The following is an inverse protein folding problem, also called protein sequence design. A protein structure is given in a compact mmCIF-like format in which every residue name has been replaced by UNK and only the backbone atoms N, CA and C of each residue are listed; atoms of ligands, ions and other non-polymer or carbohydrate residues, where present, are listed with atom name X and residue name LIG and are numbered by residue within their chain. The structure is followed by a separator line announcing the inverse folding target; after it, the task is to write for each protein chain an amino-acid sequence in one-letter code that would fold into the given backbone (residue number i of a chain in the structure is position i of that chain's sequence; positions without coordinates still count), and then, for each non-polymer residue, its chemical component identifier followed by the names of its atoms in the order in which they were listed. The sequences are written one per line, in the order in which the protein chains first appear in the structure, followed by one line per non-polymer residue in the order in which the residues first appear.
data_IF_917952549797
#
_entry.id   IF_917952549797
#
_cell.length_a   1.000
_cell.length_b   1.000
_cell.length_c   1.000
_cell.angle_alpha   90.00
_cell.angle_beta   90.00
_cell.angle_gamma   90.00
#
_symmetry.space_group_name_H-M   'P 1'
#
loop_
_entity.id
_entity.type
_entity.pdbx_description
1 polymer ?
#
# COMPACT_ATOMS: atom_id res chain seq x y z
N UNK A 1 10.10 -35.59 20.63
CA UNK A 1 11.45 -34.81 21.33
C UNK A 1 12.51 -34.61 20.51
N UNK A 2 12.92 -36.24 19.49
CA UNK A 2 13.75 -36.07 18.46
C UNK A 2 13.68 -34.46 17.36
N UNK A 3 12.52 -34.43 16.95
CA UNK A 3 12.21 -33.55 16.08
C UNK A 3 12.34 -31.79 16.46
N UNK A 4 12.28 -31.77 17.51
CA UNK A 4 12.45 -30.43 18.07
C UNK A 4 13.89 -30.40 18.13
N UNK A 5 14.55 -31.05 18.42
CA UNK A 5 16.19 -31.28 19.21
C UNK A 5 16.74 -31.04 17.59
N UNK A 6 15.84 -31.84 16.26
CA UNK A 6 16.38 -31.12 14.82
C UNK A 6 16.24 -29.99 14.36
N UNK A 7 15.82 -29.60 14.76
CA UNK A 7 14.64 -28.20 14.12
C UNK A 7 15.57 -27.26 15.22
N UNK A 8 15.87 -27.33 16.46
CA UNK A 8 17.02 -26.52 17.14
C UNK A 8 18.21 -26.61 16.54
N UNK A 9 18.85 -27.63 16.49
CA UNK A 9 19.98 -28.27 15.99
C UNK A 9 20.16 -27.49 14.47
N UNK A 10 19.11 -27.07 13.55
CA UNK A 10 19.93 -26.80 12.49
C UNK A 10 19.14 -25.22 12.22
N UNK A 11 18.48 -24.78 13.35
CA UNK A 11 18.61 -23.11 13.34
C UNK A 11 19.74 -22.75 13.76
N UNK A 12 20.24 -23.19 14.73
CA UNK A 12 22.34 -23.20 15.11
C UNK A 12 22.76 -23.27 14.51
N UNK A 13 22.97 -23.94 13.54
CA UNK A 13 23.93 -24.27 12.53
C UNK A 13 23.67 -23.17 11.59
N UNK A 14 22.57 -22.62 11.03
CA UNK A 14 22.30 -21.25 10.23
C UNK A 14 22.92 -20.08 10.76
N UNK A 15 22.14 -20.10 12.33
CA UNK A 15 22.75 -18.78 13.11
C UNK A 15 24.21 -18.48 13.15
N UNK A 16 25.09 -19.91 13.25
CA UNK A 16 26.48 -19.89 13.40
C UNK A 16 26.59 -19.76 12.00
N UNK A 17 26.53 -19.82 10.89
CA UNK A 17 27.03 -19.74 9.84
C UNK A 17 26.71 -17.98 9.37
N UNK A 18 25.42 -16.99 9.77
CA UNK A 18 25.27 -16.04 9.81
C UNK A 18 26.04 -15.20 10.56
N UNK A 19 26.52 -15.82 11.48
CA UNK A 19 27.27 -14.93 12.66
C UNK A 19 28.12 -13.92 12.12
N UNK A 20 29.55 -14.91 11.51
CA UNK A 20 30.57 -14.06 10.81
C UNK A 20 30.07 -13.17 10.10
N UNK A 21 29.15 -13.02 9.21
CA UNK A 21 28.78 -12.40 8.24
C UNK A 21 28.06 -11.36 8.97
N UNK A 22 26.88 -11.06 9.78
CA UNK A 22 26.44 -10.30 10.82
C UNK A 22 27.50 -9.49 11.24
N UNK A 23 28.99 -9.96 11.94
CA UNK A 23 29.77 -9.14 12.22
C UNK A 23 31.16 -8.83 11.85
N UNK A 24 31.13 -8.90 10.30
CA UNK A 24 31.36 -8.35 9.18
C UNK A 24 31.03 -7.29 8.60
N UNK A 25 29.47 -7.32 8.42
CA UNK A 25 28.80 -6.23 8.11
C UNK A 25 28.52 -4.89 9.40
N UNK A 26 28.63 -5.35 10.85
CA UNK A 26 28.60 -4.28 11.63
C UNK A 26 30.00 -3.44 11.76
N UNK A 27 31.21 -4.29 11.69
CA UNK A 27 31.91 -4.03 12.27
C UNK A 27 33.08 -3.41 11.03
N UNK A 28 33.34 -3.96 9.92
CA UNK A 28 34.08 -3.52 8.83
C UNK A 28 32.85 -2.21 7.66
N UNK A 29 31.75 -2.97 7.19
CA UNK A 29 31.07 -1.83 6.47
C UNK A 29 30.09 -1.08 6.61
N UNK A 30 29.94 -1.37 7.92
CA UNK A 30 28.80 -0.02 8.93
C UNK A 30 30.12 1.02 9.39
N UNK A 31 30.99 0.24 9.86
CA UNK A 31 32.25 1.89 9.99
C UNK A 31 32.82 2.25 8.71
N UNK A 32 32.64 1.42 7.95
CA UNK A 32 33.88 2.53 6.65
C UNK A 32 32.73 3.25 5.75
N UNK A 33 30.93 3.24 6.08
CA UNK A 33 30.33 4.13 5.85
C UNK A 33 29.88 5.23 6.73
N UNK A 34 30.67 5.16 7.62
CA UNK A 34 30.16 5.81 8.89
C UNK A 34 29.23 5.67 9.77
N UNK A 35 28.23 4.47 9.94
CA UNK A 35 27.55 4.21 10.82
C UNK A 35 28.24 4.59 12.26
N UNK A 36 27.20 4.73 13.27
CA UNK A 36 27.26 4.73 14.31
C UNK A 36 28.43 3.73 14.90
N UNK A 37 28.99 3.56 15.62
CA UNK A 37 29.91 2.12 16.05
C UNK A 37 29.23 1.74 17.22
N UNK A 38 28.54 0.43 17.63
CA UNK A 38 28.20 -0.10 18.49
C UNK A 38 29.30 -1.07 19.38
N UNK A 39 29.62 -0.85 20.36
CA UNK A 39 30.84 -1.50 21.42
C UNK A 39 30.53 -2.92 21.15
N UNK A 40 31.51 -3.96 20.32
CA UNK A 40 31.88 -5.36 20.28
C UNK A 40 30.76 -5.85 21.60
N UNK A 41 31.04 -5.69 22.34
CA UNK A 41 30.17 -6.24 24.08
C UNK A 41 28.76 -6.12 23.92
N UNK A 42 28.40 -4.98 23.60
CA UNK A 42 27.07 -4.22 23.47
C UNK A 42 26.42 -4.80 22.43
N UNK A 43 27.49 -5.08 20.95
CA UNK A 43 26.50 -5.84 20.01
C UNK A 43 26.35 -7.46 20.03
N UNK A 44 27.49 -8.15 20.91
CA UNK A 44 27.26 -9.30 21.19
C UNK A 44 26.55 -9.61 21.82
N UNK A 45 26.56 -9.31 23.42
CA UNK A 45 25.50 -9.36 24.11
C UNK A 45 23.74 -9.06 23.64
N UNK A 46 23.40 -8.08 22.42
CA UNK A 46 22.53 -7.97 21.71
C UNK A 46 22.11 -9.04 20.59
N UNK A 47 23.24 -9.75 19.76
CA UNK A 47 22.92 -10.79 19.27
C UNK A 47 22.55 -11.75 19.96
N UNK A 48 23.24 -11.98 20.84
CA UNK A 48 23.27 -13.35 21.87
C UNK A 48 21.28 -13.27 22.73
N UNK A 49 20.95 -12.39 23.22
CA UNK A 49 19.31 -12.02 23.61
C UNK A 49 18.33 -12.14 22.13
N UNK A 50 19.02 -11.72 21.20
CA UNK A 50 18.06 -11.67 19.81
C UNK A 50 18.39 -13.30 19.67
N UNK A 51 18.90 -14.12 19.68
CA UNK A 51 18.84 -15.58 19.15
C UNK A 51 18.07 -16.48 20.24
N UNK A 52 18.31 -15.83 21.38
CA UNK A 52 17.82 -16.52 23.15
C UNK A 52 16.44 -16.22 22.37
N UNK A 53 16.08 -15.16 22.24
CA UNK A 53 14.51 -14.23 22.48
C UNK A 53 14.17 -15.43 21.13
N UNK A 54 14.88 -15.57 19.84
CA UNK A 54 14.10 -16.30 18.61
C UNK A 54 14.14 -17.32 19.02
N UNK A 55 14.84 -18.17 19.95
CA UNK A 55 14.81 -19.60 20.06
C UNK A 55 13.15 -19.76 21.07
N UNK A 56 13.77 -19.18 22.05
CA UNK A 56 12.29 -18.81 23.10
C UNK A 56 10.86 -18.89 22.39
N UNK A 57 10.88 -18.01 21.71
CA UNK A 57 9.65 -17.87 20.77
C UNK A 57 9.38 -18.60 19.17
N UNK A 58 10.43 -19.37 19.00
CA UNK A 58 10.17 -20.05 18.00
C UNK A 58 9.79 -21.64 18.75
N UNK A 59 10.73 -22.07 19.63
CA UNK A 59 10.71 -23.67 20.55
C UNK A 59 8.61 -23.63 20.64
N UNK A 60 7.82 -23.14 21.70
CA UNK A 60 6.49 -23.45 21.50
C UNK A 60 6.18 -23.21 20.22
N UNK A 61 6.34 -22.54 19.47
CA UNK A 61 5.00 -22.79 17.77
C UNK A 61 5.80 -23.90 17.02
N UNK A 62 7.02 -24.55 16.88
CA UNK A 62 7.21 -25.85 16.78
C UNK A 62 6.69 -26.72 17.24
N UNK A 63 6.96 -26.92 18.82
CA UNK A 63 6.03 -27.89 19.10
C UNK A 63 4.67 -27.65 18.73
N UNK A 64 3.41 -26.47 19.22
CA UNK A 64 2.55 -26.52 18.48
C UNK A 64 2.42 -27.20 17.36
N UNK A 65 3.04 -26.70 16.01
CA UNK A 65 3.24 -27.36 14.70
C UNK A 65 3.62 -28.45 14.67
N UNK A 66 4.49 -29.29 15.33
CA UNK A 66 4.53 -30.56 15.82
C UNK A 66 3.55 -31.47 16.05
N UNK A 67 2.90 -31.19 17.22
CA UNK A 67 1.92 -31.75 17.68
C UNK A 67 0.66 -31.69 17.18
N UNK A 68 0.18 -30.62 16.22
CA UNK A 68 -0.38 -30.52 15.27
C UNK A 68 -0.60 -31.49 13.89
N UNK A 69 0.78 -31.90 13.17
CA UNK A 69 0.94 -32.55 12.21
C UNK A 69 0.74 -33.93 13.09
N UNK A 70 1.64 -34.13 13.85
CA UNK A 70 1.05 -35.87 14.33
C UNK A 70 -0.66 -35.88 15.13
N UNK A 71 -1.09 -35.18 15.29
CA UNK A 71 -2.56 -35.18 15.32
C UNK A 71 -3.68 -34.84 14.35
N UNK A 72 -3.07 -34.03 13.39
CA UNK A 72 -4.47 -33.89 12.42
C UNK A 72 -4.15 -34.47 10.99
N UNK A 73 -3.47 -35.34 10.60
CA UNK A 73 -2.69 -36.00 9.75
C UNK A 73 -3.09 -35.56 8.35
N UNK A 74 -4.48 -35.14 7.88
CA UNK A 74 -4.51 -34.55 6.45
C UNK A 74 -4.64 -33.07 6.72
N UNK A 75 -5.22 -32.85 7.61
CA UNK A 75 -5.43 -30.92 7.65
C UNK A 75 -4.36 -30.21 8.24
N UNK A 76 -3.18 -30.69 8.88
CA UNK A 76 -2.49 -30.16 9.35
C UNK A 76 -1.95 -28.90 8.68
N UNK A 77 -1.84 -28.28 7.47
CA UNK A 77 -1.42 -27.00 6.96
C UNK A 77 -2.91 -26.20 6.77
N UNK A 78 -3.90 -26.26 7.92
CA UNK A 78 -5.01 -25.06 7.81
C UNK A 78 -4.80 -25.08 9.20
N UNK A 79 -4.26 -25.58 9.82
CA UNK A 79 -3.67 -24.99 11.25
C UNK A 79 -2.51 -24.16 11.24
N UNK A 80 -1.34 -24.56 10.26
CA UNK A 80 -0.06 -23.37 10.14
C UNK A 80 -0.53 -21.99 8.95
N UNK A 81 -1.65 -22.45 8.62
CA UNK A 81 -2.80 -20.86 7.62
C UNK A 81 -3.18 -20.22 8.82
N UNK A 82 -4.08 -21.37 10.23
CA UNK A 82 -4.79 -20.05 10.59
C UNK A 82 -3.55 -19.55 11.74
N UNK A 83 -2.76 -20.14 12.21
CA UNK A 83 -1.00 -19.26 12.83
C UNK A 83 -0.50 -18.38 11.95
N UNK A 84 -0.45 -18.29 10.87
CA UNK A 84 -0.09 -17.69 9.57
C UNK A 84 -0.64 -15.79 9.76
N UNK A 85 -2.22 -16.43 9.66
CA UNK A 85 -3.10 -15.31 9.23
C UNK A 85 -3.60 -14.87 10.57
N UNK A 86 -3.25 -15.50 11.95
CA UNK A 86 -3.32 -14.53 13.52
C UNK A 86 -1.91 -13.86 13.53
N UNK A 87 -1.03 -13.95 13.24
CA UNK A 87 0.33 -13.19 12.74
C UNK A 87 0.63 -12.06 11.79
N UNK A 88 -0.34 -11.74 10.85
CA UNK A 88 0.03 -11.06 9.74
C UNK A 88 -1.65 -10.10 10.33
N UNK A 89 -2.80 -10.67 11.14
CA UNK A 89 -3.99 -9.72 11.57
C UNK A 89 -3.16 -8.82 13.31
N UNK A 90 -2.03 -9.72 13.82
CA UNK A 90 -1.19 -9.04 14.69
C UNK A 90 -0.47 -8.40 14.17
N UNK A 91 0.94 -8.44 12.78
CA UNK A 91 1.29 -7.43 13.08
C UNK A 91 0.80 -6.33 11.83
N UNK A 92 -0.09 -6.18 11.03
CA UNK A 92 -0.30 -5.13 10.04
C UNK A 92 -1.53 -4.55 11.53
N UNK A 93 -2.64 -5.33 12.10
CA UNK A 93 -3.70 -4.58 12.51
C UNK A 93 -3.55 -3.82 13.60
N UNK A 94 -3.19 -5.08 14.74
CA UNK A 94 -3.16 -4.80 15.94
C UNK A 94 -2.01 -4.43 16.58
N UNK A 95 -0.68 -4.26 16.29
CA UNK A 95 0.70 -4.08 16.69
C UNK A 95 0.48 -2.58 16.43
N UNK A 96 -0.09 -1.80 15.36
CA UNK A 96 0.03 -0.27 14.91
C UNK A 96 -0.98 0.03 15.97
N UNK A 97 -2.06 -0.59 16.50
CA UNK A 97 -3.56 0.26 17.22
C UNK A 97 -2.68 0.29 19.02
N UNK A 98 -2.00 -0.90 19.18
CA UNK A 98 -1.27 -0.92 20.68
C UNK A 98 -0.09 0.04 20.57
N UNK A 99 0.74 0.29 19.80
CA UNK A 99 1.62 1.29 19.81
C UNK A 99 1.21 2.78 19.67
N UNK A 100 -0.08 3.41 18.80
CA UNK A 100 -0.13 4.12 18.63
C UNK A 100 -1.09 4.97 19.93
N UNK A 101 -1.80 3.90 20.49
CA UNK A 101 -2.27 4.12 21.97
C UNK A 101 -1.23 3.40 23.05
N UNK A 102 -0.33 3.47 22.91
CA UNK A 102 0.76 3.30 24.22
C UNK A 102 0.92 4.78 24.83
N UNK A 103 1.32 4.41 25.98
CA UNK A 103 1.39 5.41 27.12
C UNK A 103 2.71 6.51 27.09
N UNK A 104 3.47 5.91 25.50
CA UNK A 104 4.79 7.13 25.00
C UNK A 104 4.27 7.79 23.90
N UNK A 105 3.17 7.77 23.59
CA UNK A 105 2.93 8.70 22.72
C UNK A 105 1.95 10.18 23.38
N UNK A 106 2.55 11.24 22.95
CA UNK A 106 2.66 12.63 24.07
C UNK A 106 1.67 13.38 22.78
N UNK A 107 0.19 13.98 23.26
CA UNK A 107 -0.39 15.38 22.54
C UNK A 107 0.15 16.18 21.90
N UNK A 108 0.23 16.11 20.80
CA UNK A 108 1.43 17.65 20.22
C UNK A 108 0.85 18.85 20.50
N UNK A 109 1.90 19.38 20.98
CA UNK A 109 2.05 21.08 21.43
C UNK A 109 1.12 21.41 20.46
N UNK A 110 0.06 22.75 20.96
CA UNK A 110 -0.50 23.99 20.13
C UNK A 110 0.53 24.65 19.36
N UNK A 111 0.00 24.89 17.99
CA UNK A 111 1.13 25.72 17.08
C UNK A 111 0.58 25.66 15.68
N UNK A 112 0.65 26.34 14.90
CA UNK A 112 1.10 26.65 13.08
C UNK A 112 1.28 25.62 12.88
N UNK A 113 1.73 24.27 12.74
CA UNK A 113 1.67 22.79 12.33
C UNK A 113 0.85 21.92 12.83
N UNK A 114 -0.25 22.34 14.23
CA UNK A 114 -0.96 21.51 14.74
C UNK A 114 -2.36 21.76 13.59
N UNK A 115 -2.69 23.53 13.96
CA UNK A 115 -3.55 24.02 13.19
C UNK A 115 -3.45 23.60 11.65
N UNK A 116 -2.66 23.64 11.05
CA UNK A 116 -2.33 23.10 9.50
C UNK A 116 -2.65 21.87 9.19
N UNK A 117 -2.69 20.61 9.79
CA UNK A 117 -2.88 19.17 10.16
C UNK A 117 -4.08 19.24 10.60
N UNK A 118 -4.80 19.96 11.57
CA UNK A 118 -6.24 20.02 12.16
C UNK A 118 -7.03 20.55 10.58
N UNK A 119 -6.44 21.09 10.04
CA UNK A 119 -6.94 21.90 8.66
C UNK A 119 -7.20 20.27 7.48
N UNK A 120 -6.08 19.89 7.76
CA UNK A 120 -5.98 18.52 6.50
C UNK A 120 -7.23 17.49 6.86
N UNK A 121 -7.03 17.31 8.26
CA UNK A 121 -8.12 15.97 8.74
C UNK A 121 -9.05 16.69 8.76
N UNK A 122 -9.92 18.22 8.97
CA UNK A 122 -11.15 18.16 8.81
C UNK A 122 -11.85 18.16 7.26
N UNK A 123 -10.39 18.75 5.66
CA UNK A 123 -10.75 18.06 4.34
C UNK A 123 -10.80 16.87 4.12
N UNK A 124 -10.94 15.71 5.12
CA UNK A 124 -10.37 14.75 4.98
C UNK A 124 -11.95 14.16 5.91
N UNK A 125 -12.96 14.90 6.04
CA UNK A 125 -13.54 14.33 7.35
C UNK A 125 -13.35 13.63 8.50
N UNK A 126 -11.86 13.80 9.36
CA UNK A 126 -11.25 12.86 10.34
C UNK A 126 -11.13 13.84 11.38
N UNK A 127 -12.70 14.70 11.52
CA UNK A 127 -12.60 15.60 12.57
C UNK A 127 -12.45 15.00 13.76
N UNK A 128 -12.43 13.88 14.16
CA UNK A 128 -12.31 13.36 15.34
C UNK A 128 -11.04 12.36 15.92
N UNK A 129 -10.04 13.40 14.89
CA UNK A 129 -8.86 12.33 15.15
C UNK A 129 -7.83 13.60 15.90
N UNK A 130 -7.23 12.79 16.81
CA UNK A 130 -6.67 13.46 17.99
C UNK A 130 -5.38 13.05 17.60
N UNK A 131 -3.94 14.93 17.38
CA UNK A 131 -2.55 14.66 16.90
C UNK A 131 -1.73 14.39 18.11
N UNK A 132 -1.17 13.32 17.61
CA UNK A 132 0.25 12.47 18.77
C UNK A 132 1.62 12.68 18.19
N UNK A 133 2.48 13.05 18.90
CA UNK A 133 3.81 12.73 18.83
C UNK A 133 4.38 11.16 19.60
N UNK A 134 5.48 10.66 18.88
CA UNK A 134 5.91 9.90 19.48
C UNK A 134 7.21 9.67 19.33
N UNK A 135 8.50 9.02 20.37
CA UNK A 135 9.58 8.67 19.53
C UNK A 135 9.41 7.40 18.75
N UNK A 136 10.39 7.06 17.65
CA UNK A 136 10.05 6.27 16.99
C UNK A 136 10.78 4.87 17.55
N UNK A 137 10.39 3.43 17.64
CA UNK A 137 10.30 2.66 17.85
C UNK A 137 11.46 2.02 17.19
N UNK A 138 12.26 1.47 17.72
CA UNK A 138 13.75 0.93 16.72
C UNK A 138 13.50 -0.23 15.76
N UNK A 139 12.17 -1.00 16.36
CA UNK A 139 11.76 -2.18 15.42
C UNK A 139 10.92 -1.42 13.82
N UNK A 140 11.27 0.24 13.90
CA UNK A 140 10.33 0.88 12.53
C UNK A 140 10.88 1.98 12.42
N UNK A 141 12.10 1.65 11.60
CA UNK A 141 13.15 2.11 11.07
C UNK A 141 12.73 3.05 10.08
N UNK A 142 11.66 2.64 9.30
CA UNK A 142 10.93 3.67 8.20
C UNK A 142 9.40 4.03 8.69
N UNK A 143 9.34 4.25 9.93
CA UNK A 143 8.01 4.53 9.83
C UNK A 143 8.42 6.42 10.28
N UNK A 144 7.58 6.87 9.60
CA UNK A 144 7.51 8.65 9.48
C UNK A 144 5.83 9.10 10.41
N UNK A 145 4.86 8.30 9.89
CA UNK A 145 3.23 8.74 10.69
C UNK A 145 2.71 7.43 10.38
N UNK A 146 1.78 7.71 11.46
CA UNK A 146 0.58 6.75 11.27
C UNK A 146 -0.47 7.13 11.94
N UNK A 147 -1.21 6.89 11.29
CA UNK A 147 -3.03 6.89 11.45
C UNK A 147 -4.03 5.69 11.63
N UNK A 148 -3.89 5.74 13.07
CA UNK A 148 -4.70 4.77 13.98
C UNK A 148 -6.00 4.66 14.30
N UNK A 149 -7.02 3.68 13.96
CA UNK A 149 -8.41 3.69 14.82
C UNK A 149 -8.45 2.62 15.71
N UNK A 150 -9.49 2.79 16.91
CA UNK A 150 -9.41 1.98 18.01
C UNK A 150 -10.83 2.69 18.84
N UNK A 151 -11.93 1.73 18.34
CA UNK A 151 -13.50 1.97 19.19
C UNK A 151 -14.00 3.25 18.79
N UNK A 152 -13.51 3.75 17.82
CA UNK A 152 -14.51 5.35 17.51
C UNK A 152 -13.12 6.30 17.83
N UNK A 153 -12.45 6.09 18.51
CA UNK A 153 -11.20 6.81 18.36
C UNK A 153 -9.97 7.08 17.29
N UNK A 154 -9.43 8.00 17.15
CA UNK A 154 -8.86 8.18 15.91
C UNK A 154 -7.78 9.05 16.23
N UNK A 155 -6.21 8.38 15.96
CA UNK A 155 -5.05 8.75 16.53
C UNK A 155 -4.03 9.06 15.46
N UNK A 156 -3.53 10.54 14.71
CA UNK A 156 -2.75 10.54 14.02
C UNK A 156 -1.45 11.35 14.57
N UNK A 157 -0.34 9.56 14.82
CA UNK A 157 1.10 9.83 15.37
C UNK A 157 1.70 10.19 14.70
N UNK A 158 2.63 11.28 14.70
CA UNK A 158 4.00 11.59 14.02
C UNK A 158 4.95 11.25 15.01
N UNK A 159 6.08 10.66 14.33
CA UNK A 159 7.58 10.26 14.93
C UNK A 159 8.48 11.45 14.88
N UNK A 160 9.30 11.94 16.01
CA UNK A 160 9.61 13.05 16.40
C UNK A 160 10.79 13.01 15.82
N UNK A 161 11.32 12.41 15.03
CA UNK A 161 12.54 12.53 13.81
C UNK A 161 12.02 13.40 12.74
N UNK A 162 10.98 13.10 12.22
CA UNK A 162 9.80 14.00 11.11
C UNK A 162 9.85 15.46 11.64
N UNK A 163 9.42 15.62 13.13
CA UNK A 163 9.38 16.97 13.27
C UNK A 163 10.78 17.65 13.43
N UNK A 164 11.68 17.18 13.78
CA UNK A 164 12.70 17.45 13.79
C UNK A 164 13.78 17.77 12.49
N UNK A 165 12.62 17.62 11.50
CA UNK A 165 13.73 17.64 10.06
C UNK A 165 12.84 17.97 8.82
N UNK A 166 11.88 18.27 9.22
CA UNK A 166 10.85 18.36 8.28
C UNK A 166 10.17 19.62 8.06
N UNK A 167 9.96 20.55 7.11
CA UNK A 167 9.17 21.81 7.27
C UNK A 167 7.59 21.63 7.46
N UNK A 168 6.53 22.37 8.16
CA UNK A 168 5.43 22.19 7.98
C UNK A 168 4.48 21.01 6.90
N UNK A 169 4.97 22.15 6.00
CA UNK A 169 4.00 21.14 4.49
C UNK A 169 4.59 19.95 4.27
N UNK A 170 6.04 19.81 4.44
CA UNK A 170 6.42 18.52 4.61
C UNK A 170 5.92 17.40 5.14
N UNK A 171 5.62 17.97 6.61
CA UNK A 171 4.98 16.94 7.78
C UNK A 171 3.33 16.80 6.94
N UNK A 172 2.93 17.50 6.57
CA UNK A 172 1.50 17.42 6.19
C UNK A 172 1.41 16.21 5.08
N UNK A 173 2.29 16.07 4.20
CA UNK A 173 2.61 15.31 3.06
C UNK A 173 2.69 14.13 3.49
N UNK A 174 3.79 14.09 4.75
CA UNK A 174 4.10 12.16 5.31
C UNK A 174 2.61 11.92 6.15
N UNK A 175 2.12 13.72 6.13
CA UNK A 175 0.64 12.79 6.92
C UNK A 175 -0.81 12.03 6.05
N UNK A 176 -0.49 12.48 5.00
CA UNK A 176 -2.01 12.72 4.28
C UNK A 176 -1.42 11.07 3.38
N UNK A 177 0.33 10.67 3.41
CA UNK A 177 0.64 9.36 3.06
C UNK A 177 0.22 8.21 3.73
N UNK A 178 -0.09 8.69 5.55
CA UNK A 178 -0.33 7.68 6.44
C UNK A 178 -2.13 7.58 6.20
N UNK A 179 -2.98 8.74 6.35
CA UNK A 179 -3.93 8.73 6.15
C UNK A 179 -4.87 8.21 4.84
N UNK A 180 -3.88 8.05 4.03
CA UNK A 180 -4.22 7.22 2.54
C UNK A 180 -3.85 6.17 2.93
N UNK A 181 -3.32 5.10 3.46
CA UNK A 181 -2.86 4.13 3.57
C UNK A 181 -4.46 3.52 4.67
N UNK A 182 -5.04 4.65 5.45
CA UNK A 182 -6.31 4.26 6.30
C UNK A 182 -7.76 4.05 5.23
N UNK A 183 -7.03 4.83 4.60
CA UNK A 183 -8.91 5.39 3.63
C UNK A 183 -8.62 4.87 2.73
N UNK A 184 -7.79 4.56 2.28
CA UNK A 184 -7.61 3.00 0.32
C UNK A 184 -7.45 1.61 1.08
N UNK A 185 -7.48 1.44 2.38
CA UNK A 185 -7.56 0.25 3.02
C UNK A 185 -6.55 -0.86 2.59
N UNK A 186 -5.55 0.06 2.61
CA UNK A 186 -4.28 -0.96 1.66
C UNK A 186 -3.92 -2.02 2.76
N UNK A 187 -4.16 -1.59 4.48
CA UNK A 187 -3.88 -2.61 5.67
C UNK A 187 -4.69 -3.96 5.58
N UNK A 188 -6.26 -3.97 4.82
CA UNK A 188 -6.38 -5.30 4.31
C UNK A 188 -6.37 -5.68 3.13
N UNK A 189 -5.87 -4.68 2.26
CA UNK A 189 -5.49 -5.63 0.70
C UNK A 189 -4.03 -6.10 0.91
N UNK A 190 -3.11 -6.21 2.21
CA UNK A 190 -1.93 -6.72 2.42
C UNK A 190 -2.25 -7.49 3.01
N UNK A 191 -3.65 -7.41 4.34
CA UNK A 191 -3.57 -8.93 4.56
C UNK A 191 -3.97 -9.64 3.94
N UNK A 192 -5.33 -9.71 3.25
CA UNK A 192 -5.34 -10.66 2.06
C UNK A 192 -4.92 -11.32 0.99
N UNK A 193 -4.01 -10.09 0.44
CA UNK A 193 -2.68 -10.77 -0.46
C UNK A 193 -1.95 -11.81 0.63
N UNK A 194 -1.48 -11.01 1.29
CA UNK A 194 -0.27 -12.37 2.50
C UNK A 194 -0.93 -13.35 2.71
N UNK A 195 -2.05 -13.59 3.26
CA UNK A 195 -3.14 -15.03 3.67
C UNK A 195 -3.40 -15.68 2.34
N UNK A 196 -3.79 -15.47 1.67
CA UNK A 196 -3.74 -15.92 0.32
C UNK A 196 -2.55 -16.52 -0.62
N UNK A 197 -1.24 -15.62 -0.45
CA UNK A 197 0.07 -16.23 -0.76
C UNK A 197 0.36 -17.59 0.37
N UNK A 198 0.11 -16.97 1.46
CA UNK A 198 0.37 -18.19 2.48
C UNK A 198 -0.49 -19.28 2.74
N UNK A 199 -1.91 -19.37 2.33
CA UNK A 199 -2.30 -20.28 1.91
C UNK A 199 -2.13 -21.06 0.38
N UNK A 200 -2.13 -20.74 -0.44
CA UNK A 200 -1.22 -21.42 -1.85
C UNK A 200 0.02 -22.10 -1.27
N UNK A 201 1.00 -21.29 -0.25
CA UNK A 201 2.25 -22.12 -0.22
C UNK A 201 2.07 -23.23 1.43
N UNK A 202 1.01 -23.43 1.97
CA UNK A 202 0.92 -24.31 3.19
C UNK A 202 0.15 -25.27 2.43
N UNK A 203 -1.05 -25.15 1.11
CA UNK A 203 -1.50 -26.39 0.54
C UNK A 203 -0.45 -26.85 -0.49
N UNK A 204 0.49 -26.03 -1.35
CA UNK A 204 1.38 -26.82 -1.93
C UNK A 204 2.39 -27.86 -1.29
N UNK A 205 2.52 -27.13 0.42
CA UNK A 205 3.34 -27.89 0.50
C UNK A 205 2.95 -29.09 1.43
N UNK A 206 1.58 -29.15 1.58
CA UNK A 206 0.87 -30.56 2.05
C UNK A 206 0.40 -31.29 0.74
N UNK A 207 0.36 -30.81 -0.29
CA UNK A 207 0.39 -31.44 -1.99
C UNK A 207 1.70 -32.04 -1.99
N UNK A 208 2.24 -31.73 -2.05
CA UNK A 208 3.90 -32.13 -2.26
C UNK A 208 4.64 -33.02 -1.08
N UNK A 209 3.96 -32.76 0.38
CA UNK A 209 4.73 -34.04 1.34
C UNK A 209 3.97 -35.28 1.49
N UNK A 210 3.07 -35.22 0.88
CA UNK A 210 2.20 -36.97 0.24
C UNK A 210 3.15 -37.39 -0.83
N UNK A 211 3.92 -37.00 -1.63
CA UNK A 211 4.25 -37.29 -2.68
C UNK A 211 5.52 -38.04 -2.82
N UNK A 212 6.15 -39.13 -3.07
CA UNK A 212 7.24 -40.20 -3.10
C UNK A 212 8.39 -39.26 -3.91
N UNK A 213 7.82 -38.80 -4.91
CA UNK A 213 8.97 -38.34 -5.90
C UNK A 213 9.52 -37.36 -5.34
N UNK A 214 8.54 -36.29 -4.76
CA UNK A 214 9.21 -35.06 -4.46
C UNK A 214 10.81 -35.21 -3.50
N UNK A 215 10.49 -36.19 -2.44
CA UNK A 215 11.48 -36.72 -1.27
C UNK A 215 12.78 -37.57 -2.52
N UNK A 216 12.40 -38.13 -3.14
CA UNK A 216 13.56 -38.44 -4.10
C UNK A 216 14.35 -37.69 -5.04
N UNK A 217 13.67 -36.37 -5.34
CA UNK A 217 14.06 -35.51 -6.33
C UNK A 217 15.19 -34.48 -5.23
N UNK A 218 14.82 -34.70 -3.87
CA UNK A 218 16.07 -34.38 -2.86
C UNK A 218 16.70 -35.46 -2.21
N UNK A 219 16.75 -36.89 -2.92
CA UNK A 219 18.10 -37.26 -2.97
C UNK A 219 17.22 -38.01 -1.38
N UNK A 220 16.29 -37.96 -0.71
CA UNK A 220 16.03 -38.59 0.22
C UNK A 220 15.24 -39.70 0.35
N UNK A 221 15.46 -41.03 0.67
CA UNK A 221 14.85 -42.03 1.15
C UNK A 221 13.08 -41.89 1.26
N UNK A 222 12.40 -42.46 0.86
CA UNK A 222 10.58 -42.24 0.57
C UNK A 222 10.31 -42.75 2.37
N UNK A 223 10.83 -43.65 2.39
CA UNK A 223 11.09 -44.55 3.47
C UNK A 223 10.97 -44.13 4.88
N UNK A 224 12.22 -43.22 4.70
CA UNK A 224 12.65 -42.03 6.18
C UNK A 224 11.08 -40.72 6.23
N UNK A 225 10.87 -40.24 5.00
CA UNK A 225 9.89 -38.99 5.10
C UNK A 225 8.67 -39.84 5.18
N UNK A 226 7.94 -40.75 5.00
CA UNK A 226 6.39 -41.42 4.82
C UNK A 226 7.00 -42.52 5.43
N UNK A 227 6.96 -43.02 6.82
CA UNK A 227 7.29 -44.18 7.47
C UNK A 227 5.70 -44.47 7.59
N UNK A 228 5.45 -45.96 7.17
CA UNK A 228 4.43 -46.61 7.80
C UNK A 228 3.23 -45.41 6.69
N UNK A 229 3.19 -44.81 5.80
CA UNK A 229 2.45 -43.47 5.41
C UNK A 229 2.05 -42.69 5.90
N UNK A 230 2.52 -42.57 7.15
CA UNK A 230 2.90 -41.00 7.43
C UNK A 230 3.49 -40.27 7.38
N UNK A 231 3.11 -39.14 7.53
CA UNK A 231 4.29 -37.68 7.08
C UNK A 231 5.20 -37.49 8.37
N UNK A 232 6.68 -37.47 8.30
CA UNK A 232 7.89 -37.65 9.28
C UNK A 232 7.61 -36.03 9.43
N UNK A 233 7.28 -35.12 10.51
CA UNK A 233 7.33 -34.04 10.70
C UNK A 233 8.43 -32.84 11.35
N UNK A 234 9.01 -34.06 11.80
CA UNK A 234 10.29 -33.02 11.96
C UNK A 234 11.85 -33.39 10.64
N UNK A 235 11.55 -34.34 9.39
CA UNK A 235 12.04 -34.12 8.12
C UNK A 235 11.42 -32.96 7.50
N UNK A 236 10.02 -32.64 6.77
CA UNK A 236 8.92 -32.22 6.72
C UNK A 236 10.00 -30.55 7.02
N UNK A 237 9.78 -30.43 8.07
CA UNK A 237 10.45 -29.22 8.82
C UNK A 237 11.71 -28.63 8.25
N UNK A 238 12.59 -29.67 8.24
CA UNK A 238 14.18 -29.30 8.03
C UNK A 238 14.19 -29.11 6.45
N UNK A 239 13.09 -30.35 5.77
CA UNK A 239 13.13 -29.71 4.02
C UNK A 239 12.55 -28.04 4.06
N UNK A 240 11.44 -27.62 4.58
CA UNK A 240 10.81 -26.20 4.87
C UNK A 240 12.00 -25.26 5.16
N UNK A 241 13.50 -25.39 6.36
CA UNK A 241 14.01 -24.33 6.75
C UNK A 241 15.40 -24.47 5.47
N UNK A 242 15.24 -25.69 5.00
CA UNK A 242 16.69 -25.82 3.68
C UNK A 242 16.19 -25.39 2.43
N UNK A 243 14.86 -25.97 1.97
CA UNK A 243 15.18 -25.70 0.63
C UNK A 243 13.69 -24.51 0.23
N UNK A 244 12.59 -24.15 1.49
CA UNK A 244 11.68 -23.07 0.82
C UNK A 244 12.57 -21.73 0.72
N UNK A 245 13.11 -21.46 1.73
CA UNK A 245 13.23 -20.01 1.26
C UNK A 245 13.97 -19.71 -0.23
N UNK A 246 14.97 -20.69 -0.44
CA UNK A 246 15.55 -20.77 -2.17
C UNK A 246 14.51 -20.75 -2.70
N UNK A 247 13.47 -21.84 -2.64
CA UNK A 247 11.91 -21.87 -3.69
C UNK A 247 11.44 -20.75 -3.76
N UNK A 248 11.24 -19.95 -2.51
CA UNK A 248 10.08 -18.86 -2.02
C UNK A 248 10.51 -17.34 -3.02
N UNK A 249 12.02 -17.64 -2.88
CA UNK A 249 12.70 -16.38 -3.53
C UNK A 249 11.93 -15.74 -4.38
N UNK A 250 11.48 -15.77 -6.10
CA UNK A 250 10.93 -15.66 -6.57
C UNK A 250 9.53 -14.85 -5.72
N UNK A 251 9.00 -15.81 -5.32
CA UNK A 251 7.66 -14.87 -4.43
C UNK A 251 7.99 -13.67 -3.86
N UNK A 252 9.13 -13.66 -3.31
CA UNK A 252 9.50 -12.30 -2.89
C UNK A 252 9.31 -11.32 -3.76
N UNK A 253 9.92 -11.13 -4.87
CA UNK A 253 9.23 -10.25 -6.33
C UNK A 253 8.16 -9.69 -6.35
N UNK A 254 7.16 -10.79 -6.38
CA UNK A 254 5.95 -10.80 -6.33
C UNK A 254 5.47 -9.52 -5.06
N UNK A 255 5.85 -10.31 -3.81
CA UNK A 255 5.19 -9.19 -2.59
C UNK A 255 5.89 -7.91 -2.62
N UNK A 256 7.17 -8.31 -3.37
CA UNK A 256 7.78 -6.90 -3.11
C UNK A 256 7.15 -5.26 -4.17
N UNK A 257 6.61 -5.98 -5.27
CA UNK A 257 5.91 -5.35 -6.13
C UNK A 257 4.45 -5.32 -5.97
N UNK A 258 4.12 -5.92 -4.84
CA UNK A 258 2.39 -6.03 -4.53
C UNK A 258 2.19 -4.53 -3.53
N UNK A 259 3.35 -4.61 -2.76
CA UNK A 259 3.91 -4.08 -1.65
C UNK A 259 3.71 -2.35 -2.21
N UNK A 260 4.75 -1.98 -3.05
CA UNK A 260 5.50 -1.06 -4.18
C UNK A 260 4.24 -0.47 -4.77
N UNK A 261 3.26 -1.21 -5.67
CA UNK A 261 1.84 -0.64 -5.86
C UNK A 261 1.27 -0.10 -4.79
N UNK A 262 1.35 -0.46 -3.69
CA UNK A 262 0.24 -0.02 -2.45
C UNK A 262 1.40 1.58 -1.75
N UNK A 263 2.55 1.49 -1.79
CA UNK A 263 3.14 2.71 -1.44
C UNK A 263 3.36 3.73 -2.35
N UNK A 264 2.78 4.03 -3.71
CA UNK A 264 3.14 4.65 -4.67
C UNK A 264 1.16 5.53 -4.95
N UNK A 265 0.17 4.51 -4.61
CA UNK A 265 -0.94 4.90 -4.27
C UNK A 265 -1.27 6.03 -3.09
N UNK A 266 -0.18 5.45 -1.95
CA UNK A 266 -0.38 6.27 -0.73
C UNK A 266 0.44 7.13 -1.19
N UNK A 267 1.49 7.91 -2.18
CA UNK A 267 2.06 8.93 -2.80
C UNK A 267 1.22 9.60 -3.80
N UNK A 268 0.76 9.24 -4.40
CA UNK A 268 -0.29 9.40 -5.34
C UNK A 268 -1.81 10.91 -4.22
N UNK A 269 -2.06 9.53 -3.19
CA UNK A 269 -3.11 10.09 -2.45
C UNK A 269 -2.69 11.30 -1.97
N UNK A 270 -1.66 11.35 -1.09
CA UNK A 270 -0.71 12.09 -0.99
C UNK A 270 -0.42 13.65 -1.65
N UNK A 271 -0.26 13.54 -3.20
CA UNK A 271 0.16 15.11 -3.81
C UNK A 271 -1.18 15.10 -4.07
N UNK A 272 -2.52 14.17 -4.20
CA UNK A 272 -3.96 14.85 -4.58
C UNK A 272 -4.38 15.61 -3.64
N UNK A 273 -3.51 15.46 -2.37
CA UNK A 273 -4.09 16.68 -1.03
C UNK A 273 -3.52 17.77 -0.58
N UNK A 274 -1.95 17.29 -1.24
CA UNK A 274 -1.18 18.65 -0.38
C UNK A 274 0.06 18.77 -1.41
N UNK A 275 -0.38 18.56 -2.77
CA UNK A 275 0.65 18.30 -3.91
C UNK A 275 2.36 17.44 -3.62
N UNK A 276 2.69 17.77 -5.15
CA UNK A 276 3.87 16.60 -5.29
C UNK A 276 5.16 17.71 -4.33
N UNK A 277 5.71 19.07 -4.79
CA UNK A 277 6.54 19.86 -3.89
C UNK A 277 6.71 18.93 -2.70
N UNK A 278 5.40 19.38 -1.87
CA UNK A 278 6.24 19.33 -0.33
C UNK A 278 6.40 17.43 -0.52
N UNK A 279 5.69 16.49 -0.77
CA UNK A 279 5.99 15.36 -0.77
C UNK A 279 7.18 15.09 -1.55
N UNK A 280 8.17 15.69 -1.98
CA UNK A 280 9.47 15.20 -2.85
C UNK A 280 9.89 15.61 -2.37
N UNK A 281 10.15 17.26 -1.62
CA UNK A 281 11.33 17.38 -0.39
C UNK A 281 11.22 16.18 0.98
N UNK A 282 9.61 15.82 1.34
CA UNK A 282 9.85 15.31 2.31
C UNK A 282 10.83 13.60 1.95
N UNK A 283 10.34 13.18 1.34
CA UNK A 283 10.89 11.77 0.39
C UNK A 283 12.39 12.25 0.30
N UNK A 284 12.87 12.73 -0.38
CA UNK A 284 14.47 13.21 -0.23
C UNK A 284 15.38 13.71 0.76
N UNK A 285 14.50 14.25 1.52
CA UNK A 285 15.32 14.98 2.86
C UNK A 285 15.26 13.57 4.00
N UNK A 286 14.19 12.70 4.11
CA UNK A 286 14.52 11.55 4.79
C UNK A 286 14.98 10.46 4.22
N UNK A 287 15.07 10.54 2.78
CA UNK A 287 16.04 9.33 1.95
C UNK A 287 17.79 9.68 2.25
N UNK A 288 17.74 10.94 2.56
CA UNK A 288 19.29 11.35 2.62
C UNK A 288 19.45 10.84 4.39
N UNK A 289 18.81 10.95 4.73
CA UNK A 289 18.96 10.90 6.78
C UNK A 289 19.45 9.41 6.71
N UNK A 290 18.82 8.27 5.64
CA UNK A 290 18.67 6.63 6.09
C UNK A 290 20.01 6.66 5.72
N UNK A 291 20.78 7.55 4.52
CA UNK A 291 22.38 7.10 3.49
C UNK A 291 22.09 5.72 2.85
N UNK A 292 20.94 5.39 2.36
CA UNK A 292 20.81 4.62 1.43
C UNK A 292 21.56 5.09 -0.06
N UNK A 293 21.62 3.74 -0.63
CA UNK A 293 21.91 4.13 -2.38
C UNK A 293 21.41 5.20 -3.19
N UNK A 294 21.95 5.81 -3.88
CA UNK A 294 21.22 6.99 -4.78
C UNK A 294 20.33 6.47 -5.82
N UNK A 295 20.94 5.14 -6.68
CA UNK A 295 20.30 4.50 -7.54
C UNK A 295 20.79 2.99 -7.66
N UNK A 296 20.07 2.99 -7.28
CA UNK A 296 20.34 1.01 -6.97
C UNK A 296 19.36 0.59 -8.63
N UNK A 297 20.08 -0.82 -9.04
CA UNK A 297 19.58 -1.59 -10.26
C UNK A 297 18.10 -1.45 -9.68
N UNK A 298 16.86 -2.11 -10.61
CA UNK A 298 15.90 -2.09 -10.54
C UNK A 298 15.51 -3.77 -10.27
N UNK A 299 16.42 -4.58 -10.95
CA UNK A 299 16.02 -5.94 -10.36
C UNK A 299 16.73 -5.82 -8.99
N UNK A 300 17.29 -5.22 -8.45
CA UNK A 300 18.08 -5.56 -7.38
C UNK A 300 17.32 -4.93 -5.87
N UNK A 301 16.82 -3.98 -6.61
CA UNK A 301 15.76 -3.25 -5.47
C UNK A 301 14.82 -4.14 -5.50
N UNK A 302 13.68 -4.67 -6.46
CA UNK A 302 12.69 -5.52 -6.00
C UNK A 302 13.04 -6.49 -5.58
N UNK A 303 14.49 -7.48 -5.23
CA UNK A 303 14.72 -8.59 -4.78
C UNK A 303 14.99 -7.72 -3.37
N UNK A 304 15.90 -6.57 -3.20
CA UNK A 304 16.10 -6.77 -2.07
C UNK A 304 15.35 -5.51 -0.98
N UNK A 305 14.66 -4.72 -2.01
CA UNK A 305 14.19 -3.38 -0.60
C UNK A 305 12.66 -3.63 -1.02
N UNK A 306 11.74 -3.99 -0.19
CA UNK A 306 10.25 -3.65 -0.13
C UNK A 306 9.85 -2.57 -0.30
N UNK A 307 10.31 -1.52 0.10
CA UNK A 307 9.68 -0.29 -0.09
C UNK A 307 10.24 0.12 -2.04
N UNK A 308 9.76 1.10 -2.87
CA UNK A 308 10.24 1.64 -3.87
C UNK A 308 11.58 2.78 -3.35
N UNK A 309 12.31 2.67 -4.50
CA UNK A 309 13.51 3.55 -4.11
C UNK A 309 12.95 4.75 -4.43
N UNK A 310 13.45 6.05 -4.04
CA UNK A 310 13.54 7.37 -3.47
C UNK A 310 13.38 8.58 -5.14
N UNK A 311 13.93 7.37 -5.43
CA UNK A 311 13.68 8.45 -7.43
C UNK A 311 12.74 8.23 -8.26
N UNK A 312 12.46 6.57 -7.90
CA UNK A 312 11.39 6.12 -8.39
C UNK A 312 9.54 6.59 -8.08
N UNK A 313 9.40 7.01 -6.39
CA UNK A 313 8.35 7.55 -5.67
C UNK A 313 8.77 9.08 -6.73
N UNK A 314 9.66 9.89 -6.20
CA UNK A 314 9.56 10.84 -6.59
C UNK A 314 9.05 11.47 -8.42
N UNK A 315 9.44 10.36 -9.30
CA UNK A 315 8.96 10.41 -10.38
C UNK A 315 7.67 9.71 -10.85
N UNK A 316 7.15 9.18 -9.95
CA UNK A 316 5.68 8.59 -9.52
C UNK A 316 4.85 9.77 -9.08
N UNK A 317 5.24 10.44 -8.12
CA UNK A 317 4.44 11.41 -7.95
C UNK A 317 4.40 12.58 -8.35
N UNK A 318 5.76 12.89 -9.34
CA UNK A 318 5.50 14.19 -10.20
C UNK A 318 4.84 13.42 -11.60
N UNK A 319 4.61 12.18 -11.85
CA UNK A 319 3.35 11.84 -12.76
C UNK A 319 2.61 11.95 -12.77
N UNK A 320 1.86 11.73 -11.40
CA UNK A 320 0.37 11.83 -10.75
C UNK A 320 0.31 13.51 -11.10
N UNK A 321 0.78 14.05 -10.76
CA UNK A 321 0.47 15.75 -10.53
C UNK A 321 0.30 16.14 -12.38
N UNK A 322 1.45 15.62 -13.20
CA UNK A 322 0.79 16.34 -14.36
C UNK A 322 0.05 15.71 -15.02
N UNK A 323 -0.02 14.37 -14.88
CA UNK A 323 -1.76 14.03 -15.27
C UNK A 323 -3.16 14.26 -14.58
N UNK A 324 -2.83 15.01 -13.65
CA UNK A 324 -3.72 15.29 -12.83
C UNK A 324 -4.01 17.38 -13.23
N UNK A 325 -3.44 17.60 -13.50
CA UNK A 325 -2.90 18.81 -14.25
C UNK A 325 -3.72 18.72 -16.04
N UNK A 326 -3.53 17.72 -16.46
CA UNK A 326 -3.86 17.50 -17.60
C UNK A 326 -5.08 16.92 -17.90
N UNK A 327 -6.09 16.27 -17.02
CA UNK A 327 -6.97 16.27 -16.48
C UNK A 327 -8.27 17.31 -16.71
N UNK A 328 -7.72 18.29 -15.91
CA UNK A 328 -7.92 19.62 -15.46
C UNK A 328 -8.38 20.00 -16.35
N UNK A 329 -6.98 20.33 -17.14
CA UNK A 329 -7.13 21.06 -18.48
C UNK A 329 -8.11 20.56 -19.70
N UNK A 330 -8.52 19.07 -19.58
CA UNK A 330 -9.12 18.49 -20.83
C UNK A 330 -10.91 18.75 -20.50
N UNK A 331 -10.91 18.66 -19.11
CA UNK A 331 -12.45 18.90 -18.59
C UNK A 331 -12.90 20.54 -18.54
N UNK A 332 -11.74 21.48 -18.49
CA UNK A 332 -12.54 23.03 -18.50
C UNK A 332 -12.61 22.74 -20.53
N UNK A 333 -11.86 21.57 -21.20
CA UNK A 333 -11.87 22.61 -22.36
C UNK A 333 -13.26 21.51 -23.04
N UNK A 334 -13.51 20.81 -22.39
CA UNK A 334 -15.14 19.87 -22.78
C UNK A 334 -15.77 20.80 -22.20
N UNK A 335 -15.74 21.38 -21.49
CA UNK A 335 -17.03 22.41 -20.63
C UNK A 335 -17.02 22.83 -21.74
N UNK A 336 -15.88 24.09 -22.27
CA UNK A 336 -16.10 25.07 -23.07
C UNK A 336 -17.06 25.16 -24.50
N UNK A 337 -16.05 23.40 -24.80
CA UNK A 337 -16.54 22.77 -25.98
C UNK A 337 -18.53 22.87 -26.05
N UNK A 338 -18.68 21.86 -25.25
CA UNK A 338 -20.24 22.01 -24.59
C UNK A 338 -20.86 23.30 -24.79
N UNK A 339 -20.57 24.26 -23.62
CA UNK A 339 -20.88 25.71 -23.73
C UNK A 339 -21.40 25.99 -25.28
N UNK A 340 -19.75 25.90 -26.09
CA UNK A 340 -19.75 26.70 -27.32
C UNK A 340 -21.52 25.71 -27.81
N UNK A 341 -21.48 24.91 -28.01
CA UNK A 341 -22.73 23.85 -28.70
C UNK A 341 -23.97 24.12 -28.17
N UNK A 342 -24.08 24.50 -26.83
CA UNK A 342 -25.17 25.01 -26.45
C UNK A 342 -25.35 26.69 -27.10
N UNK A 343 -24.41 27.25 -27.13
CA UNK A 343 -24.96 28.84 -27.62
C UNK A 343 -25.22 29.07 -29.52
N UNK A 344 -24.88 27.72 -30.11
CA UNK A 344 -24.72 27.41 -31.12
C UNK A 344 -25.94 27.18 -31.67
N UNK A 345 -26.43 26.08 -30.94
CA UNK A 345 -28.14 25.53 -30.85
C UNK A 345 -29.63 26.39 -30.50
N UNK A 346 -28.92 27.69 -29.34
CA UNK A 346 -29.95 28.90 -29.12
C UNK A 346 -29.73 29.37 -30.34
N UNK A 347 -28.67 29.99 -31.06
CA UNK A 347 -28.43 30.91 -32.13
C UNK A 347 -29.45 30.11 -33.47
N UNK A 348 -29.59 29.06 -33.81
CA UNK A 348 -30.52 28.31 -34.55
C UNK A 348 -32.02 28.14 -34.35
N UNK A 349 -32.06 28.15 -32.81
CA UNK A 349 -33.30 27.88 -32.75
C UNK A 349 -34.12 29.26 -32.70
N UNK A 350 -33.79 30.36 -32.27
CA UNK A 350 -33.98 31.84 -32.80
C UNK A 350 -33.90 31.78 -34.04
N UNK A 351 -32.67 31.18 -35.19
CA UNK A 351 -33.34 31.84 -36.35
C UNK A 351 -34.28 31.01 -36.65
N UNK A 352 -34.68 29.53 -36.90
CA UNK A 352 -35.71 29.20 -36.78
C UNK A 352 -37.10 30.05 -36.48
N UNK A 353 -37.21 30.59 -35.37
CA UNK A 353 -38.49 30.93 -34.90
C UNK A 353 -38.49 31.98 -35.55
N UNK A 354 -37.75 32.63 -36.06
CA UNK A 354 -37.62 33.88 -36.81
C UNK A 354 -38.30 33.78 -37.98
N UNK A 355 -37.59 32.42 -38.97
CA UNK A 355 -38.28 32.07 -40.32
C UNK A 355 -39.50 31.75 -40.18
N UNK A 356 -39.93 31.16 -39.01
CA UNK A 356 -41.38 30.86 -39.02
C UNK A 356 -42.06 31.73 -38.82
N UNK A 357 -41.64 32.58 -38.02
CA UNK A 357 -42.98 34.07 -37.92
C UNK A 357 -42.63 34.96 -39.06
N UNK A 358 -41.49 35.08 -40.33
CA UNK A 358 -41.57 35.79 -41.17
C UNK A 358 -42.36 34.85 -42.54
N UNK A 359 -42.42 33.31 -42.53
CA UNK A 359 -43.82 32.33 -43.12
C UNK A 359 -45.24 33.07 -42.60
N UNK A 360 -45.45 32.91 -41.85
CA UNK A 360 -46.73 32.95 -40.70
C UNK A 360 -46.91 34.65 -41.48
N UNK A 361 -46.13 35.30 -41.57
CA UNK A 361 -46.55 37.13 -41.83
C UNK A 361 -46.46 37.05 -43.90
N UNK A 362 -45.73 35.96 -43.84
CA UNK A 362 -46.27 36.03 -45.99
C UNK A 362 -47.51 35.27 -45.89
N UNK A 363 -47.43 34.37 -45.04
CA UNK A 363 -48.98 33.67 -45.90
C UNK A 363 -50.46 34.46 -45.34
N UNK A 364 -50.22 34.99 -44.28
CA UNK A 364 -51.51 36.24 -44.06
C UNK A 364 -51.28 37.42 -45.04
N UNK A 365 -50.23 37.65 -45.26
CA UNK A 365 -50.33 38.89 -46.39
C UNK A 365 -50.76 38.16 -47.71
N UNK A 366 -50.42 36.89 -48.13
CA UNK A 366 -50.79 36.21 -49.41
C UNK A 366 -52.38 36.19 -49.20
N UNK A 367 -53.13 35.31 -47.84
CA UNK A 367 -54.11 35.68 -47.54
C UNK A 367 -55.32 36.30 -47.92
N UNK A 368 -54.11 37.84 -47.13
CA UNK A 368 -55.13 39.06 -47.72
C UNK A 368 -55.40 39.74 -48.84
N UNK A 369 -54.35 39.59 -50.03
CA UNK A 369 -54.38 39.86 -51.33
C UNK A 369 -55.09 38.84 -52.27
N UNK A 370 -55.67 37.67 -51.63
CA UNK A 370 -56.25 36.43 -52.27
C UNK A 370 -57.86 37.39 -52.42
N UNK A 371 -58.35 37.37 -50.74
CA UNK A 371 -59.44 37.85 -50.00
C UNK A 371 -59.60 39.43 -51.34
N UNK A 372 -58.72 40.05 -51.22
CA UNK A 372 -58.62 41.54 -51.82
C UNK A 372 -58.92 41.40 -53.26
N UNK A 373 -58.90 40.58 -54.09
CA UNK A 373 -58.75 39.95 -55.06
C UNK A 373 -60.03 39.62 -55.69
N UNK A 374 -60.54 38.55 -54.59
CA UNK A 374 -62.05 37.89 -54.70
C UNK A 374 -62.65 39.13 -54.67
N UNK A 375 -62.88 40.13 -53.57
CA UNK A 375 -63.68 40.95 -53.19
C UNK A 375 -63.98 42.03 -54.68
N UNK A 376 -62.74 42.40 -55.41
CA UNK A 376 -62.58 43.25 -56.69
C UNK A 376 -63.08 42.20 -57.86
N UNK A 377 -62.92 41.15 -57.64
CA UNK A 377 -63.53 40.29 -58.90
C UNK A 377 -65.47 40.21 -58.79
N UNK A 378 -66.21 40.18 -57.57
CA UNK A 378 -67.57 39.94 -57.50
C UNK A 378 -67.76 41.71 -57.27
N UNK A 379 -67.22 42.54 -56.94
CA UNK A 379 -67.45 44.16 -57.13
C UNK A 379 -67.61 44.55 -58.90
N UNK A 380 -66.87 43.53 -59.49
CA UNK A 380 -66.58 43.73 -61.30
C UNK A 380 -67.99 42.95 -61.39
N UNK A 381 -68.84 41.78 -61.07
CA UNK A 381 -69.63 41.14 -61.77
C UNK A 381 -70.65 41.78 -61.36
N UNK A 382 -71.15 42.70 -60.21
CA UNK A 382 -71.95 43.01 -59.98
C UNK A 382 -72.22 44.17 -60.23
N UNK A 383 -70.94 45.37 -61.16
CA UNK A 383 -71.39 46.23 -62.28
C UNK A 383 -71.48 45.96 -63.52
N UNK A 384 -71.40 44.76 -64.18
CA UNK A 384 -71.94 44.03 -64.87
C UNK A 384 -73.24 43.17 -65.33
N UNK A 385 -73.63 43.27 -64.22
CA UNK A 385 -75.65 43.06 -64.17
C UNK A 385 -76.53 44.13 -63.71
#
# INVERSE_FOLDING_TARGET
AAHITLALFISFVLALVDFPLCWWKEFRINERYGFEKTPAKQWLVKALKELLLGWCSLAPVLVAVLVICESASYHWWSFALLATAAWYIWRISLAPKIIGFSAQTKPMREGPLKDRLTKLLKQLELDNTEIYTMARPKSWRHGNAMLVKRRGKSRLVIFNHVLARLKEEEICAVAACAIGRINRCHNAARLVFFIGISSLFWWGLAFLSEKTWFYASLNIEPSLAIPNGAINPGLLFAICIAVVPVVLYPAVFVIHAFTRLLDYDEDAYAVAMVGSKPLVRAIAKLHRDYRNSLVPNILYSLANHRRPHVTHRIRAALLVEQRDRFNQASAVNDERRTQATRFNMAIERRRKLRDEKLDARLRRKSEILLEASALRHRNFTMQQA
#
